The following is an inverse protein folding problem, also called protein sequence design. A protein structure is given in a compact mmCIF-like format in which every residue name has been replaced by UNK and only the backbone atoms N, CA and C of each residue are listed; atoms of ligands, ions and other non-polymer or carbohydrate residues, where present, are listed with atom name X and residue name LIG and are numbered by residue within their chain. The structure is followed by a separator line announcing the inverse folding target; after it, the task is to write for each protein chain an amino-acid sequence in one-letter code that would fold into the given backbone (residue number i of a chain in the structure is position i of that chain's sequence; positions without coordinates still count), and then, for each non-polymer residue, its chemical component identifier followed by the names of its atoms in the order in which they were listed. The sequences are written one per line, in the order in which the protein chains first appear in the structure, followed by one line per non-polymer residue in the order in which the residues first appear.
data_IF_403694359976
#
_entry.id   IF_403694359976
#
_cell.length_a   1.000
_cell.length_b   1.000
_cell.length_c   1.000
_cell.angle_alpha   90.00
_cell.angle_beta   90.00
_cell.angle_gamma   90.00
#
_symmetry.space_group_name_H-M   'P 1'
#
loop_
_entity.id
_entity.type
_entity.pdbx_description
1 polymer ?
#
# COMPACT_ATOMS: atom_id res chain seq x y z
N UNK A 1 -29.17 -22.94 19.03
CA UNK A 1 -29.23 -22.81 17.48
C UNK A 1 -28.82 -21.79 17.13
N UNK A 2 -29.96 -21.36 16.78
CA UNK A 2 -29.93 -19.82 15.95
C UNK A 2 -29.16 -19.05 16.47
N UNK A 3 -29.07 -18.55 17.33
CA UNK A 3 -27.99 -17.72 18.38
C UNK A 3 -26.32 -17.60 18.00
N UNK A 4 -26.03 -18.86 17.61
CA UNK A 4 -24.66 -19.10 17.49
C UNK A 4 -24.23 -18.90 16.70
N UNK A 5 -25.01 -19.46 15.39
CA UNK A 5 -25.29 -19.74 13.89
C UNK A 5 -25.06 -18.35 13.62
N UNK A 6 -26.05 -16.99 14.10
CA UNK A 6 -26.54 -15.76 13.99
C UNK A 6 -24.67 -14.89 14.10
N UNK A 7 -24.11 -15.74 15.62
CA UNK A 7 -22.83 -14.96 15.98
C UNK A 7 -21.63 -15.30 15.04
N UNK A 8 -21.47 -16.28 14.58
CA UNK A 8 -20.48 -17.13 13.72
C UNK A 8 -20.69 -16.41 12.24
N UNK A 9 -21.68 -15.89 11.43
CA UNK A 9 -22.00 -15.43 10.27
C UNK A 9 -21.41 -13.94 10.53
N UNK A 10 -22.37 -13.12 11.70
CA UNK A 10 -21.11 -11.81 12.04
C UNK A 10 -20.02 -11.43 12.22
N UNK A 11 -19.39 -12.49 13.10
CA UNK A 11 -17.89 -12.65 12.86
C UNK A 11 -17.41 -12.89 11.47
N UNK A 12 -17.80 -13.75 10.34
CA UNK A 12 -17.32 -13.34 9.28
C UNK A 12 -17.57 -12.96 8.58
N UNK A 13 -18.79 -12.30 8.34
CA UNK A 13 -18.82 -10.48 8.13
C UNK A 13 -17.97 -9.69 8.28
N UNK A 14 -17.40 -9.88 9.39
CA UNK A 14 -16.63 -8.83 9.99
C UNK A 14 -15.06 -8.55 9.49
N UNK A 15 -14.95 -10.26 9.87
CA UNK A 15 -13.27 -10.67 8.76
C UNK A 15 -13.45 -10.25 7.21
N UNK A 16 -14.73 -10.71 7.09
CA UNK A 16 -14.82 -10.09 5.19
C UNK A 16 -14.40 -8.37 5.17
N UNK A 17 -14.91 -7.98 6.41
CA UNK A 17 -14.99 -6.30 5.46
C UNK A 17 -13.57 -6.22 6.46
N UNK A 18 -13.13 -6.43 7.21
CA UNK A 18 -11.74 -6.61 7.20
C UNK A 18 -10.52 -6.93 6.11
N UNK A 19 -10.73 -7.44 5.48
CA UNK A 19 -10.01 -8.31 4.67
C UNK A 19 -10.07 -7.28 3.62
N UNK A 20 -11.81 -6.60 3.29
CA UNK A 20 -11.61 -5.44 2.50
C UNK A 20 -10.94 -4.34 2.70
N UNK A 21 -10.86 -3.73 3.58
CA UNK A 21 -10.07 -2.71 3.94
C UNK A 21 -8.53 -2.96 3.98
N UNK A 22 -8.34 -4.13 4.14
CA UNK A 22 -6.85 -3.97 3.53
C UNK A 22 -6.23 -4.08 2.67
N UNK A 23 -7.15 -4.80 1.52
CA UNK A 23 -7.33 -4.52 0.52
C UNK A 23 -6.96 -3.61 -0.19
N UNK A 24 -8.26 -2.48 -0.09
CA UNK A 24 -8.11 -0.85 -0.45
C UNK A 24 -7.02 -0.25 0.25
N UNK A 25 -6.81 -0.48 1.28
CA UNK A 25 -5.75 0.06 1.63
C UNK A 25 -4.32 -0.01 0.93
N UNK A 26 -3.99 -1.49 0.48
CA UNK A 26 -3.10 -1.79 0.02
C UNK A 26 -2.99 -1.35 -1.48
N UNK A 27 -4.33 -1.50 -2.13
CA UNK A 27 -4.76 -0.77 -3.45
C UNK A 27 -3.71 1.08 -3.82
N UNK A 28 -4.42 1.56 -2.55
CA UNK A 28 -4.01 2.87 -2.52
C UNK A 28 -2.37 3.01 -2.03
N UNK A 29 -1.91 2.20 -1.10
CA UNK A 29 -0.01 2.20 -1.31
C UNK A 29 0.37 1.77 -2.53
N UNK A 30 -0.24 1.17 -3.56
CA UNK A 30 0.64 0.49 -4.46
C UNK A 30 0.43 1.40 -5.51
N UNK A 31 -0.88 2.83 -5.87
CA UNK A 31 -0.97 3.47 -6.63
C UNK A 31 0.00 4.87 -6.01
N UNK A 32 -0.28 5.14 -5.27
CA UNK A 32 0.67 5.88 -4.75
C UNK A 32 2.48 5.88 -4.77
N UNK A 33 2.79 4.41 -4.60
CA UNK A 33 4.22 3.71 -5.45
C UNK A 33 4.29 3.80 -6.90
N UNK A 34 3.10 3.63 -7.70
CA UNK A 34 2.96 4.27 -9.12
C UNK A 34 3.52 5.45 -9.56
N UNK A 35 2.70 6.35 -8.66
CA UNK A 35 2.89 7.89 -9.41
C UNK A 35 4.30 7.90 -8.67
N UNK A 36 4.55 7.65 -7.50
CA UNK A 36 5.95 7.83 -7.35
C UNK A 36 7.15 7.65 -7.89
N UNK A 37 7.34 6.53 -8.91
CA UNK A 37 7.73 5.86 -10.00
C UNK A 37 7.37 6.51 -11.11
N UNK A 38 6.35 6.67 -11.75
CA UNK A 38 6.43 7.27 -12.77
C UNK A 38 7.12 8.87 -12.68
N UNK A 39 6.79 9.63 -11.31
CA UNK A 39 7.23 10.33 -11.22
C UNK A 39 8.53 11.27 -11.25
N UNK A 40 9.71 10.08 -10.81
CA UNK A 40 11.01 9.81 -10.70
C UNK A 40 11.67 9.48 -11.78
N UNK A 41 10.72 8.87 -12.87
CA UNK A 41 11.43 8.25 -14.25
C UNK A 41 11.59 9.43 -15.39
N UNK A 42 9.96 10.64 -14.81
CA UNK A 42 10.16 11.61 -16.01
C UNK A 42 11.31 12.52 -15.12
N UNK A 43 11.18 12.59 -14.02
CA UNK A 43 12.51 13.66 -13.63
C UNK A 43 14.34 13.42 -14.13
N UNK A 44 14.53 11.65 -14.04
CA UNK A 44 15.56 11.79 -14.41
C UNK A 44 15.71 12.02 -15.90
N UNK A 45 14.52 11.71 -16.83
CA UNK A 45 14.55 12.67 -18.23
C UNK A 45 15.57 13.90 -18.46
N UNK A 46 15.35 14.36 -17.23
CA UNK A 46 16.32 15.82 -17.87
C UNK A 46 17.40 16.20 -16.46
N UNK A 47 18.15 17.14 -17.28
CA UNK A 47 19.57 17.27 -15.82
C UNK A 47 18.70 18.02 -14.93
N UNK A 48 19.17 17.10 -13.80
CA UNK A 48 18.77 17.57 -12.66
C UNK A 48 20.02 18.16 -11.61
N UNK A 49 20.16 18.97 -10.34
CA UNK A 49 20.94 18.78 -9.60
C UNK A 49 21.09 18.06 -8.66
N UNK A 50 21.60 17.82 -8.09
CA UNK A 50 21.93 16.99 -6.95
C UNK A 50 20.81 17.08 -5.49
N UNK A 51 20.75 17.92 -5.39
CA UNK A 51 19.65 18.21 -4.39
C UNK A 51 18.03 18.33 -4.85
N UNK A 52 17.43 18.10 -6.20
CA UNK A 52 16.49 17.55 -6.62
C UNK A 52 16.35 16.20 -6.47
N UNK A 53 17.40 15.43 -6.83
CA UNK A 53 17.91 13.94 -7.00
C UNK A 53 18.10 13.24 -6.20
N UNK A 54 18.02 14.33 -4.79
CA UNK A 54 17.76 13.49 -2.98
C UNK A 54 16.34 13.52 -2.93
N UNK A 55 15.99 14.86 -3.02
CA UNK A 55 14.34 14.88 -3.23
C UNK A 55 13.49 13.97 -3.96
N UNK A 56 13.63 13.63 -4.86
CA UNK A 56 13.27 12.23 -5.85
C UNK A 56 13.28 11.05 -5.49
N UNK A 57 14.18 10.80 -4.96
CA UNK A 57 14.74 9.53 -4.23
C UNK A 57 14.07 9.80 -2.99
N UNK A 58 13.92 10.34 -2.30
CA UNK A 58 13.28 10.63 -0.71
C UNK A 58 11.69 10.51 -0.99
N UNK A 59 11.12 11.17 -2.01
CA UNK A 59 10.03 10.52 -2.27
C UNK A 59 9.62 8.83 -2.58
N UNK A 60 10.24 8.64 -3.47
CA UNK A 60 9.81 7.47 -3.68
C UNK A 60 10.09 6.40 -2.59
N UNK A 61 11.34 6.46 -2.07
CA UNK A 61 11.51 5.78 -0.81
C UNK A 61 10.30 5.69 0.09
N UNK A 62 9.81 7.03 0.77
CA UNK A 62 8.33 7.34 1.34
C UNK A 62 7.51 6.86 0.75
N UNK A 63 7.39 6.57 -0.66
CA UNK A 63 6.44 5.90 -0.79
C UNK A 63 6.41 4.51 -1.25
N UNK A 64 7.49 4.05 -1.13
CA UNK A 64 7.64 2.31 -1.18
C UNK A 64 7.85 1.80 0.72
N UNK A 65 7.99 2.89 1.16
CA UNK A 65 8.28 2.57 2.66
C UNK A 65 7.11 1.48 3.13
N UNK A 66 5.87 1.96 3.16
CA UNK A 66 4.19 1.30 3.53
C UNK A 66 4.22 0.03 3.06
N UNK A 67 5.37 -0.75 2.16
CA UNK A 67 4.99 -1.92 1.12
C UNK A 67 6.03 -2.12 1.80
N UNK A 68 7.29 -1.92 2.21
CA UNK A 68 8.16 -3.17 2.75
C UNK A 68 7.92 -2.60 4.40
N UNK A 69 7.51 -2.52 5.08
CA UNK A 69 6.94 -2.21 6.34
C UNK A 69 5.93 -3.07 6.56
N UNK A 70 4.98 -3.32 5.78
CA UNK A 70 3.85 -4.55 5.81
C UNK A 70 4.87 -5.70 5.13
N UNK A 71 5.57 -6.53 6.26
CA UNK A 71 6.02 -7.63 5.96
C UNK A 71 5.27 -8.50 4.95
N UNK A 72 5.63 -8.69 3.86
CA UNK A 72 5.00 -9.51 2.86
C UNK A 72 4.49 -10.93 3.50
N UNK A 73 4.11 -11.38 4.17
CA UNK A 73 3.65 -12.45 4.88
C UNK A 73 2.65 -13.09 3.97
N UNK A 74 3.81 -13.86 3.30
CA UNK A 74 3.93 -14.74 2.36
C UNK A 74 2.92 -15.77 2.58
N UNK A 75 1.87 -15.50 1.86
CA UNK A 75 0.23 -16.35 1.87
C UNK A 75 0.64 -17.58 2.58
N UNK A 76 0.40 -17.75 3.82
CA UNK A 76 0.15 -19.25 4.64
C UNK A 76 -0.53 -20.16 3.78
#
# INVERSE_FOLDING_TARGET
MSRQRARELALSDGELVMARTELDALHDDLYVLECAVADTRRDLDHDMTKAELRDALRWLLDAASPLADRKLAAAG
#
